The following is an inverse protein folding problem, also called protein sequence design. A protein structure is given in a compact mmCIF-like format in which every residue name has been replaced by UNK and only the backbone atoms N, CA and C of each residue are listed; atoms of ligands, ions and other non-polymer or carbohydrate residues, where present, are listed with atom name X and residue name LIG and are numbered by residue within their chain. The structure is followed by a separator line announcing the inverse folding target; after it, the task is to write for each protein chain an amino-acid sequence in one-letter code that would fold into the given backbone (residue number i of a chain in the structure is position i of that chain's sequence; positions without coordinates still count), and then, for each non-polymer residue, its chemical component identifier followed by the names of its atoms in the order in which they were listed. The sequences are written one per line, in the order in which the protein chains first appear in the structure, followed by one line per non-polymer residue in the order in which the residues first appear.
data_IF_103955482821
#
_entry.id   IF_103955482821
#
_cell.length_a   1.000
_cell.length_b   1.000
_cell.length_c   1.000
_cell.angle_alpha   90.00
_cell.angle_beta   90.00
_cell.angle_gamma   90.00
#
_symmetry.space_group_name_H-M   'P 1'
#
loop_
_entity.id
_entity.type
_entity.pdbx_description
1 polymer ?
#
# COMPACT_ATOMS: atom_id res chain seq x y z
N UNK A 1 -15.54 23.47 11.54
CA UNK A 1 -14.20 23.98 10.33
C UNK A 1 -14.46 22.99 9.36
N UNK A 2 -14.87 23.80 7.86
CA UNK A 2 -14.67 23.37 6.42
C UNK A 2 -13.21 22.78 6.11
N UNK A 3 -13.36 21.79 5.56
CA UNK A 3 -12.29 21.62 4.37
C UNK A 3 -12.62 21.79 2.78
N UNK A 4 -11.72 22.27 2.41
CA UNK A 4 -12.10 22.60 0.63
C UNK A 4 -10.80 21.86 0.20
N UNK A 5 -11.03 20.82 -0.55
CA UNK A 5 -10.13 20.19 -1.38
C UNK A 5 -10.28 19.91 -2.91
N UNK A 6 -9.25 19.94 -3.77
CA UNK A 6 -9.22 19.41 -5.00
C UNK A 6 -8.96 18.16 -4.90
N UNK A 7 -9.82 17.10 -5.92
CA UNK A 7 -9.99 15.75 -6.19
C UNK A 7 -8.82 15.65 -7.77
N UNK A 8 -8.14 14.63 -6.89
CA UNK A 8 -7.47 13.79 -8.21
C UNK A 8 -7.25 12.13 -7.75
N UNK A 9 -6.52 11.74 -8.77
CA UNK A 9 -6.23 10.63 -9.07
C UNK A 9 -5.79 9.71 -7.70
N UNK A 10 -4.78 10.60 -6.93
CA UNK A 10 -4.24 9.95 -5.56
C UNK A 10 -5.25 10.67 -4.91
N UNK A 11 -5.56 9.54 -3.80
CA UNK A 11 -6.31 9.89 -2.56
C UNK A 11 -5.62 10.61 -1.79
N UNK A 12 -4.47 9.86 -1.14
CA UNK A 12 -4.05 9.94 -0.06
C UNK A 12 -3.52 11.35 0.47
N UNK A 13 -2.95 12.23 -0.06
CA UNK A 13 -2.79 14.10 0.27
C UNK A 13 -4.24 14.19 0.67
N UNK A 14 -5.62 13.87 0.31
CA UNK A 14 -7.07 13.85 0.73
C UNK A 14 -6.92 13.57 2.31
N UNK A 15 -6.88 11.90 2.17
CA UNK A 15 -7.33 11.09 3.52
C UNK A 15 -6.19 11.60 4.14
N UNK A 16 -4.79 12.50 4.30
CA UNK A 16 -3.94 12.95 5.48
C UNK A 16 -4.02 14.41 5.45
N UNK A 17 -4.03 14.99 4.57
CA UNK A 17 -4.65 16.24 4.81
C UNK A 17 -5.69 16.40 5.49
N UNK A 18 -6.66 16.13 5.50
CA UNK A 18 -8.07 15.79 6.07
C UNK A 18 -7.49 15.29 7.97
N UNK A 19 -7.06 13.96 7.95
CA UNK A 19 -6.43 13.62 9.38
C UNK A 19 -5.75 14.28 9.81
N UNK A 20 -4.84 15.73 9.44
CA UNK A 20 -4.08 16.11 9.73
C UNK A 20 -4.52 17.45 10.90
N UNK A 21 -5.68 18.01 10.37
CA UNK A 21 -6.50 19.40 10.47
C UNK A 21 -6.65 19.06 12.89
N UNK A 22 -6.17 19.54 13.37
CA UNK A 22 -6.61 19.78 14.12
C UNK A 22 -7.42 21.16 14.78
N UNK A 23 -7.81 21.35 15.10
CA UNK A 23 -9.50 20.64 15.34
C UNK A 23 -10.02 19.94 13.90
N UNK A 24 -10.34 18.61 13.81
CA UNK A 24 -10.67 17.90 12.54
C UNK A 24 -11.76 18.72 11.79
N UNK A 25 -12.05 18.49 10.98
CA UNK A 25 -12.96 19.41 9.94
C UNK A 25 -13.99 18.25 10.21
N UNK A 26 -14.95 19.13 10.42
CA UNK A 26 -16.79 18.87 10.52
C UNK A 26 -17.37 18.93 8.96
N UNK A 27 -16.80 19.17 7.96
CA UNK A 27 -17.08 19.11 6.60
C UNK A 27 -16.10 18.99 5.49
N UNK A 28 -15.87 18.29 4.41
CA UNK A 28 -15.35 18.23 3.23
C UNK A 28 -16.21 18.30 1.83
N UNK A 29 -15.54 19.45 1.20
CA UNK A 29 -15.79 20.29 0.21
C UNK A 29 -14.83 19.49 -1.01
N UNK A 30 -15.20 19.14 -1.90
CA UNK A 30 -14.04 17.93 -3.07
C UNK A 30 -14.60 18.36 -3.90
N UNK A 31 -13.73 19.63 -4.57
CA UNK A 31 -14.03 20.02 -6.02
C UNK A 31 -13.53 19.07 -7.18
N UNK A 32 -13.70 18.65 -8.01
CA UNK A 32 -13.88 17.54 -8.96
C UNK A 32 -14.29 18.00 -10.57
N UNK A 33 -13.38 17.47 -11.71
CA UNK A 33 -13.79 17.45 -12.75
C UNK A 33 -14.79 16.46 -13.44
N UNK A 34 -15.10 16.91 -14.31
CA UNK A 34 -16.18 15.74 -15.18
C UNK A 34 -15.17 14.46 -15.73
N UNK A 35 -13.83 14.51 -15.36
CA UNK A 35 -12.90 13.54 -16.18
C UNK A 35 -12.90 12.29 -14.80
N UNK A 36 -13.61 11.16 -15.23
CA UNK A 36 -13.84 9.79 -14.27
C UNK A 36 -12.91 9.26 -13.43
N UNK A 37 -11.47 9.25 -14.65
CA UNK A 37 -10.48 8.32 -14.06
C UNK A 37 -9.70 9.07 -13.29
N UNK A 38 -9.39 10.52 -13.62
CA UNK A 38 -8.70 11.98 -13.15
C UNK A 38 -9.11 12.62 -12.34
N UNK A 39 -10.91 12.73 -11.90
CA UNK A 39 -11.07 13.78 -10.26
C UNK A 39 -12.36 13.35 -9.93
N UNK A 40 -13.58 12.99 -11.06
CA UNK A 40 -14.58 12.32 -10.88
C UNK A 40 -14.78 11.16 -10.05
N UNK A 41 -14.50 10.09 -10.43
CA UNK A 41 -14.35 9.25 -10.04
C UNK A 41 -13.66 8.81 -8.77
N UNK A 42 -12.13 9.61 -8.44
CA UNK A 42 -11.82 9.74 -7.22
C UNK A 42 -12.58 10.25 -6.39
N UNK A 43 -13.08 11.04 -6.46
CA UNK A 43 -14.11 12.08 -5.64
C UNK A 43 -15.09 11.24 -4.99
N UNK A 44 -16.10 10.38 -5.28
CA UNK A 44 -16.68 9.63 -5.57
C UNK A 44 -16.24 8.77 -4.49
N UNK A 45 -15.04 8.09 -4.62
CA UNK A 45 -14.67 6.91 -3.93
C UNK A 45 -13.77 7.48 -2.47
N UNK A 46 -13.43 8.98 -2.53
CA UNK A 46 -12.96 9.22 -1.37
C UNK A 46 -14.50 9.99 -0.73
N UNK A 47 -15.33 10.20 -1.36
CA UNK A 47 -17.15 10.70 0.15
C UNK A 47 -17.46 9.09 0.08
N UNK A 48 -17.17 8.24 -0.16
CA UNK A 48 -17.54 6.67 0.14
C UNK A 48 -16.86 6.11 1.44
N UNK A 49 -15.56 6.56 1.05
CA UNK A 49 -14.12 6.42 2.39
C UNK A 49 -14.66 6.73 3.21
N UNK A 50 -14.73 8.45 3.61
CA UNK A 50 -14.96 9.30 4.74
C UNK A 50 -16.25 8.91 5.29
N UNK A 51 -17.58 8.47 4.81
CA UNK A 51 -18.47 8.07 4.86
C UNK A 51 -18.97 6.46 5.83
N UNK A 52 -17.87 5.65 5.02
CA UNK A 52 -18.14 4.47 5.33
C UNK A 52 -17.06 4.08 6.58
N UNK A 53 -16.22 4.70 6.52
CA UNK A 53 -15.24 4.76 7.76
C UNK A 53 -15.68 5.46 9.21
N UNK A 54 -16.66 6.10 8.94
CA UNK A 54 -17.36 7.48 9.99
C UNK A 54 -16.34 7.95 10.55
N UNK A 55 -15.49 9.07 9.79
CA UNK A 55 -15.00 10.12 9.33
C UNK A 55 -15.29 11.51 9.37
N UNK A 56 -16.82 11.12 8.58
CA UNK A 56 -17.52 12.29 8.27
C UNK A 56 -18.94 11.42 8.36
N UNK A 57 -19.79 12.38 8.50
CA UNK A 57 -21.00 11.89 7.78
C UNK A 57 -21.19 11.80 6.51
N UNK A 58 -22.61 11.13 5.81
CA UNK A 58 -22.00 11.12 4.28
C UNK A 58 -22.60 12.94 3.58
N UNK A 59 -23.86 13.58 4.64
CA UNK A 59 -24.26 14.87 4.57
C UNK A 59 -22.84 16.20 4.58
N UNK A 60 -21.98 15.69 5.40
CA UNK A 60 -20.87 16.49 5.11
C UNK A 60 -19.64 16.45 3.98
N UNK A 61 -19.83 15.38 3.73
CA UNK A 61 -18.90 15.35 1.98
C UNK A 61 -19.43 15.74 1.17
N UNK A 62 -19.25 16.90 0.27
CA UNK A 62 -19.43 17.35 -0.85
C UNK A 62 -18.62 17.35 -1.68
N UNK A 63 -19.74 17.26 -3.26
CA UNK A 63 -18.66 17.03 -3.93
C UNK A 63 -19.40 18.30 -5.41
N UNK A 64 -18.52 19.08 -5.53
CA UNK A 64 -18.57 20.30 -6.40
C UNK A 64 -17.85 19.77 -8.04
N UNK A 65 -18.43 20.13 -8.55
CA UNK A 65 -17.93 20.48 -10.43
C UNK A 65 -17.10 21.60 -10.27
N UNK A 66 -16.35 21.52 -11.34
CA UNK A 66 -15.57 22.59 -11.62
C UNK A 66 -14.98 22.36 -12.94
N UNK A 67 -14.90 23.40 -14.20
CA UNK A 67 -13.66 22.95 -15.11
C UNK A 67 -12.32 22.80 -14.57
N UNK A 68 -11.83 21.89 -15.01
CA UNK A 68 -10.05 22.14 -15.00
C UNK A 68 -9.06 23.16 -15.67
N UNK A 69 -9.87 23.91 -17.14
CA UNK A 69 -8.89 24.55 -17.85
C UNK A 69 -9.70 26.03 -17.88
N UNK A 70 -10.45 26.54 -16.91
CA UNK A 70 -10.53 28.02 -16.68
C UNK A 70 -10.85 28.37 -15.41
N UNK A 71 -9.61 29.06 -15.48
CA UNK A 71 -9.12 29.79 -13.97
C UNK A 71 -10.26 30.48 -13.28
N UNK A 72 -10.81 31.23 -14.20
CA UNK A 72 -11.96 32.13 -13.42
C UNK A 72 -13.18 31.72 -12.94
N UNK A 73 -13.47 30.31 -13.75
CA UNK A 73 -14.77 30.06 -12.97
C UNK A 73 -14.58 28.87 -12.14
N UNK A 74 -13.48 28.72 -12.11
CA UNK A 74 -12.58 27.46 -10.89
C UNK A 74 -12.54 28.75 -9.40
N UNK A 75 -12.20 29.73 -9.69
CA UNK A 75 -12.22 30.81 -8.56
C UNK A 75 -13.81 31.22 -7.52
N UNK A 76 -14.40 31.50 -8.86
CA UNK A 76 -15.94 32.19 -8.67
C UNK A 76 -16.44 30.55 -8.14
N UNK A 77 -16.03 29.28 -8.43
CA UNK A 77 -17.13 28.21 -7.86
C UNK A 77 -16.50 28.33 -6.47
N UNK A 78 -15.36 28.47 -6.29
CA UNK A 78 -14.77 28.59 -4.56
C UNK A 78 -15.73 29.36 -3.62
N UNK A 79 -15.56 31.04 -4.42
CA UNK A 79 -16.18 31.83 -3.70
C UNK A 79 -17.97 31.63 -3.96
N UNK A 80 -18.35 31.03 -4.32
CA UNK A 80 -19.69 30.45 -4.23
C UNK A 80 -20.24 29.48 -3.45
N UNK A 81 -19.10 28.77 -2.99
CA UNK A 81 -19.05 27.44 -2.40
C UNK A 81 -19.34 28.17 -1.01
N UNK A 82 -17.84 29.00 -0.44
CA UNK A 82 -17.54 29.81 0.42
C UNK A 82 -18.89 30.52 1.15
N UNK A 83 -19.44 31.37 0.10
CA UNK A 83 -20.76 32.15 0.24
C UNK A 83 -22.11 31.43 0.67
N UNK A 84 -22.32 30.19 0.15
CA UNK A 84 -23.11 29.38 0.71
C UNK A 84 -22.92 28.83 1.64
N UNK A 85 -22.11 28.72 2.36
CA UNK A 85 -21.70 27.62 3.24
C UNK A 85 -21.32 28.85 4.31
N UNK A 86 -21.06 30.22 4.24
CA UNK A 86 -20.78 31.09 5.26
C UNK A 86 -18.89 31.16 6.03
N UNK A 87 -18.24 30.63 5.31
CA UNK A 87 -17.29 30.39 4.94
C UNK A 87 -15.87 31.74 4.82
N UNK A 88 -14.95 31.47 6.11
CA UNK A 88 -14.46 32.19 6.27
C UNK A 88 -12.77 32.06 6.85
N UNK A 89 -12.35 32.61 6.97
CA UNK A 89 -10.66 32.73 7.83
C UNK A 89 -10.72 31.74 9.11
N UNK A 90 -11.87 32.01 9.71
CA UNK A 90 -11.85 30.84 11.20
C UNK A 90 -12.33 29.91 11.01
N UNK A 91 -13.25 29.38 9.87
CA UNK A 91 -13.88 28.48 9.81
C UNK A 91 -13.60 27.56 8.75
N UNK A 92 -12.61 28.25 7.54
CA UNK A 92 -12.55 27.28 6.40
C UNK A 92 -10.76 27.01 6.23
N UNK A 93 -10.34 26.05 5.75
CA UNK A 93 -8.70 25.38 5.40
C UNK A 93 -8.79 25.19 3.66
N UNK A 94 -8.06 25.33 3.12
CA UNK A 94 -8.15 25.14 1.63
C UNK A 94 -6.86 24.04 1.65
N UNK A 95 -6.86 23.07 1.00
CA UNK A 95 -5.82 21.60 0.59
C UNK A 95 -6.00 21.37 -0.62
N UNK A 96 -5.01 21.80 -1.60
CA UNK A 96 -5.05 22.44 -2.99
C UNK A 96 -3.83 21.47 -3.49
N UNK A 97 -3.69 20.63 -2.86
CA UNK A 97 -2.11 19.47 -3.68
C UNK A 97 -2.82 18.61 -4.67
N UNK A 98 -4.31 18.40 -4.96
CA UNK A 98 -4.77 17.80 -5.75
C UNK A 98 -5.25 18.42 -7.04
N UNK A 99 -6.50 17.94 -7.71
CA UNK A 99 -6.55 18.53 -8.79
C UNK A 99 -5.22 18.72 -10.05
N UNK A 100 -5.29 19.51 -10.72
CA UNK A 100 -4.19 20.09 -12.01
C UNK A 100 -3.42 21.00 -11.70
N UNK A 101 -2.31 21.49 -11.80
CA UNK A 101 -1.87 22.84 -12.11
C UNK A 101 -2.45 24.14 -11.78
N UNK A 102 -3.00 24.25 -12.98
CA UNK A 102 -4.24 25.43 -12.94
C UNK A 102 -5.14 25.66 -11.77
N UNK A 103 -5.72 24.15 -11.53
CA UNK A 103 -6.88 24.49 -9.85
C UNK A 103 -6.00 24.54 -8.68
N UNK A 104 -4.84 24.20 -8.62
CA UNK A 104 -4.11 24.39 -7.54
C UNK A 104 -3.84 25.83 -7.70
N UNK A 105 -3.48 26.51 -8.77
CA UNK A 105 -2.91 27.50 -8.79
C UNK A 105 -4.34 28.54 -8.38
N UNK A 106 -5.72 28.59 -9.29
CA UNK A 106 -7.28 29.30 -8.82
C UNK A 106 -7.21 28.83 -7.60
N UNK A 107 -7.20 27.62 -7.14
CA UNK A 107 -7.17 28.00 -4.75
C UNK A 107 -6.52 28.27 -4.74
N UNK A 108 -5.13 28.14 -4.71
CA UNK A 108 -3.69 29.22 -4.11
C UNK A 108 -4.35 30.88 -4.24
N UNK A 109 -4.81 31.21 -5.15
CA UNK A 109 -5.13 32.80 -5.84
C UNK A 109 -6.19 33.03 -5.44
N UNK A 110 -7.39 32.49 -5.10
CA UNK A 110 -8.77 32.77 -4.46
C UNK A 110 -8.52 32.51 -2.94
N UNK A 111 -7.39 31.54 -2.32
CA UNK A 111 -7.45 31.80 -0.69
C UNK A 111 -6.61 32.99 -0.38
N UNK A 112 -5.27 34.02 -1.54
CA UNK A 112 -5.02 35.06 -1.22
C UNK A 112 -5.94 36.29 -1.23
N UNK A 113 -7.19 36.43 -2.17
CA UNK A 113 -8.09 37.21 -2.18
C UNK A 113 -9.00 36.77 -0.86
N UNK A 114 -8.93 35.74 -0.52
CA UNK A 114 -10.41 35.55 0.39
C UNK A 114 -9.94 35.66 1.99
N UNK A 115 -8.70 35.70 1.88
CA UNK A 115 -8.15 35.79 3.01
C UNK A 115 -7.91 34.22 4.39
N UNK A 116 -8.11 33.41 3.16
CA UNK A 116 -8.42 31.89 3.32
C UNK A 116 -7.18 31.14 3.74
N UNK A 117 -6.39 30.73 4.84
CA UNK A 117 -5.34 29.87 4.96
C UNK A 117 -5.61 28.51 4.68
N UNK A 118 -3.98 28.31 4.24
CA UNK A 118 -4.36 27.36 2.85
C UNK A 118 -2.77 25.77 2.81
N UNK A 119 -2.84 24.83 2.26
CA UNK A 119 -1.80 24.26 2.43
C UNK A 119 -1.68 23.33 1.45
N UNK A 120 -0.23 22.87 1.31
CA UNK A 120 0.05 21.93 0.11
C UNK A 120 0.89 20.43 0.97
N UNK A 121 0.55 19.42 0.55
CA UNK A 121 1.19 18.29 0.91
C UNK A 121 2.26 17.56 0.13
N UNK A 122 3.26 17.50 0.44
CA UNK A 122 4.30 16.87 -0.63
C UNK A 122 4.47 15.41 -0.51
N UNK A 123 5.01 14.61 -1.41
CA UNK A 123 5.01 13.03 -1.50
C UNK A 123 5.74 12.17 -0.83
N UNK A 124 6.63 13.43 -0.13
CA UNK A 124 7.43 12.93 1.32
C UNK A 124 6.99 13.10 2.49
N UNK A 125 5.62 13.50 2.25
CA UNK A 125 4.55 13.88 3.99
C UNK A 125 5.01 15.39 4.60
N UNK A 126 6.08 16.00 3.84
CA UNK A 126 6.15 17.33 4.53
C UNK A 126 4.80 18.49 3.73
N UNK A 127 4.46 19.14 4.82
CA UNK A 127 3.50 19.87 4.83
C UNK A 127 4.11 21.36 4.59
N UNK A 128 3.52 22.55 3.92
CA UNK A 128 3.70 23.37 3.59
C UNK A 128 2.59 24.34 3.95
N UNK A 129 2.33 24.97 4.89
CA UNK A 129 1.46 26.24 5.14
C UNK A 129 1.92 27.36 4.47
N UNK A 130 0.42 27.84 3.89
CA UNK A 130 0.78 29.54 3.97
C UNK A 130 -0.60 30.10 4.63
N UNK A 131 -0.59 31.60 4.81
CA UNK A 131 -1.11 32.37 5.63
C UNK A 131 -1.27 33.26 4.75
N UNK A 132 -2.49 34.08 4.56
CA UNK A 132 -2.46 35.23 3.24
C UNK A 132 -2.01 36.83 4.38
N UNK A 133 -1.80 37.30 4.08
CA UNK A 133 -1.39 38.37 4.57
C UNK A 133 -1.36 40.05 3.71
N UNK A 134 -2.84 40.73 3.69
CA UNK A 134 -3.00 41.60 2.71
C UNK A 134 -3.54 41.00 0.95
N UNK A 135 -2.45 41.34 0.05
CA UNK A 135 -2.80 40.50 -0.77
C UNK A 135 -1.60 39.61 -1.48
N UNK A 136 -0.97 38.96 -0.10
CA UNK A 136 -0.02 37.81 -0.52
C UNK A 136 -0.78 36.74 0.39
N UNK A 137 0.36 35.72 -0.40
CA UNK A 137 -0.03 34.49 -0.05
C UNK A 137 1.77 33.76 1.12
N UNK A 138 1.86 34.25 2.19
CA UNK A 138 3.16 34.10 2.75
C UNK A 138 3.46 32.75 3.27
N UNK A 139 4.27 31.74 3.00
CA UNK A 139 4.80 30.48 3.43
C UNK A 139 5.32 30.56 4.84
N UNK A 140 4.36 29.48 5.51
CA UNK A 140 4.74 29.46 6.75
C UNK A 140 6.39 28.32 6.90
N UNK A 141 6.36 27.70 8.13
CA UNK A 141 7.70 26.77 8.47
C UNK A 141 6.71 25.63 8.21
N UNK A 142 7.63 24.60 7.38
CA UNK A 142 6.84 23.91 6.65
C UNK A 142 7.10 22.27 7.96
N UNK A 143 6.20 21.31 8.23
CA UNK A 143 6.85 20.33 9.06
C UNK A 143 6.66 18.96 8.36
N UNK A 144 7.18 18.27 9.00
CA UNK A 144 6.76 16.61 8.79
C UNK A 144 5.35 15.93 9.44
N UNK A 145 4.95 15.61 8.45
CA UNK A 145 3.01 15.27 9.11
C UNK A 145 3.39 13.56 9.32
N UNK A 146 3.07 13.30 10.62
CA UNK A 146 2.92 12.37 11.15
C UNK A 146 2.64 11.18 10.27
N UNK A 147 3.25 9.47 9.69
CA UNK A 147 2.41 9.15 8.76
C UNK A 147 1.75 8.02 8.91
N UNK A 148 1.35 7.89 10.32
CA UNK A 148 0.65 7.08 11.39
C UNK A 148 -0.60 7.34 11.45
N UNK A 149 -1.06 9.01 10.76
CA UNK A 149 -2.24 9.41 11.11
C UNK A 149 -3.59 8.57 10.68
N UNK A 150 -2.98 8.15 9.88
CA UNK A 150 -4.00 7.23 9.03
C UNK A 150 -4.02 5.93 9.29
N UNK A 151 -3.74 5.12 10.31
CA UNK A 151 -3.34 4.07 10.79
C UNK A 151 -4.51 2.93 11.46
N UNK A 152 -5.47 3.99 11.63
CA UNK A 152 -6.86 3.55 11.92
C UNK A 152 -7.75 3.12 11.06
N UNK A 153 -7.32 3.63 9.72
CA UNK A 153 -8.06 3.45 8.58
C UNK A 153 -8.19 2.07 7.92
N UNK A 154 -9.56 1.54 7.69
CA UNK A 154 -9.53 -0.05 7.75
C UNK A 154 -8.63 -0.45 6.25
N UNK A 155 -7.82 -1.33 5.62
CA UNK A 155 -7.04 -1.37 4.38
C UNK A 155 -7.80 -1.72 3.30
N UNK A 156 -8.81 -2.30 3.53
CA UNK A 156 -10.12 -2.65 2.07
C UNK A 156 -10.66 -1.49 1.63
N UNK A 157 -10.91 -0.77 2.63
CA UNK A 157 -11.42 0.66 2.61
C UNK A 157 -10.18 1.55 1.47
N UNK A 158 -9.67 1.75 1.92
CA UNK A 158 -8.12 2.44 1.27
C UNK A 158 -8.23 1.82 -0.17
N UNK A 159 -7.98 0.20 -0.23
CA UNK A 159 -7.90 -0.37 -1.38
C UNK A 159 -8.82 0.32 -2.63
N UNK A 160 -10.60 -0.35 -1.84
CA UNK A 160 -11.56 0.08 -2.69
C UNK A 160 -11.59 1.84 -3.06
N UNK A 161 -11.36 2.73 -2.22
CA UNK A 161 -10.78 3.96 -2.89
C UNK A 161 -9.47 4.47 -3.89
N UNK A 162 -8.71 3.82 -3.77
CA UNK A 162 -7.51 4.03 -4.27
C UNK A 162 -7.95 2.80 -5.99
N UNK A 163 -8.15 1.99 -5.76
CA UNK A 163 -9.17 1.12 -7.54
C UNK A 163 -9.93 1.90 -8.31
N UNK A 164 -9.51 2.38 -9.53
CA UNK A 164 -9.79 3.11 -10.64
C UNK A 164 -10.71 2.19 -11.14
N UNK A 165 -10.46 1.44 -11.90
CA UNK A 165 -10.95 0.50 -13.18
C UNK A 165 -11.00 -0.88 -12.76
N UNK A 166 -10.84 -1.57 -10.69
CA UNK A 166 -10.63 -2.67 -10.82
C UNK A 166 -12.41 -2.51 -9.63
N UNK A 167 -11.99 -3.75 -9.56
CA UNK A 167 -13.20 -4.00 -8.83
C UNK A 167 -13.13 -4.84 -7.69
N UNK A 168 -13.42 -4.72 -5.75
CA UNK A 168 -13.11 -5.48 -5.18
C UNK A 168 -14.54 -6.42 -5.20
N UNK A 169 -14.31 -8.12 -5.65
CA UNK A 169 -15.46 -8.64 -5.61
C UNK A 169 -15.51 -9.81 -4.49
N UNK A 170 -14.28 -10.24 -4.19
CA UNK A 170 -14.01 -10.47 -2.51
C UNK A 170 -13.51 -10.21 -1.41
N UNK A 171 -13.75 -9.22 -0.15
CA UNK A 171 -13.45 -8.79 0.78
C UNK A 171 -12.09 -9.50 1.17
N UNK A 172 -12.09 -10.67 1.27
CA UNK A 172 -11.19 -11.96 1.86
C UNK A 172 -11.13 -11.52 3.08
N UNK A 173 -10.14 -12.21 3.96
CA UNK A 173 -10.29 -12.22 5.44
C UNK A 173 -9.43 -11.08 6.11
N UNK A 174 -10.28 -10.85 6.79
CA UNK A 174 -9.81 -9.61 8.33
C UNK A 174 -8.70 -9.82 9.48
N UNK A 175 -7.36 -10.03 9.10
CA UNK A 175 -6.48 -10.55 10.27
C UNK A 175 -5.69 -9.74 11.42
N UNK A 176 -6.09 -10.17 12.66
CA UNK A 176 -5.57 -9.57 13.53
C UNK A 176 -4.92 -10.73 14.89
N UNK A 177 -4.10 -10.24 15.76
CA UNK A 177 -3.47 -10.99 16.67
C UNK A 177 -4.50 -11.43 17.66
N UNK A 178 -5.06 -13.02 17.55
CA UNK A 178 -5.54 -13.55 19.05
C UNK A 178 -5.28 -13.42 20.44
N UNK A 179 -5.18 -13.64 21.65
CA UNK A 179 -4.52 -13.59 22.84
C UNK A 179 -3.24 -14.19 23.11
N UNK A 180 -3.18 -15.58 22.05
CA UNK A 180 -1.95 -16.57 21.88
C UNK A 180 -0.84 -15.41 21.32
N UNK A 181 -1.40 -15.02 20.20
CA UNK A 181 -0.38 -14.35 19.46
C UNK A 181 -0.28 -12.74 20.24
N UNK A 182 -0.98 -11.96 20.53
CA UNK A 182 -0.62 -10.85 21.39
C UNK A 182 0.33 -11.23 22.03
N UNK A 183 0.39 -12.20 22.91
CA UNK A 183 1.71 -12.87 23.75
C UNK A 183 2.39 -13.50 23.34
N UNK A 184 2.77 -13.79 21.78
CA UNK A 184 3.86 -14.54 21.53
C UNK A 184 5.35 -13.68 20.79
N UNK A 185 6.13 -13.66 21.75
CA UNK A 185 7.78 -13.07 21.71
C UNK A 185 7.82 -13.14 20.14
N UNK A 186 8.40 -11.41 19.99
CA UNK A 186 8.95 -11.45 18.47
C UNK A 186 10.16 -12.74 17.82
N UNK A 187 10.93 -12.87 19.31
CA UNK A 187 12.22 -13.83 19.20
C UNK A 187 12.15 -15.83 18.89
N UNK A 188 10.44 -15.85 19.02
CA UNK A 188 10.22 -17.10 18.96
C UNK A 188 9.44 -17.30 17.66
N UNK A 189 9.31 -16.43 17.25
CA UNK A 189 8.76 -16.41 15.14
C UNK A 189 9.14 -16.87 14.48
N UNK A 190 10.68 -16.59 13.96
CA UNK A 190 11.80 -17.38 13.42
C UNK A 190 12.06 -19.03 13.86
N UNK A 191 12.06 -19.52 15.37
CA UNK A 191 11.87 -21.07 15.44
C UNK A 191 10.66 -21.09 15.09
N UNK A 192 9.29 -20.90 14.96
CA UNK A 192 8.16 -20.90 14.71
C UNK A 192 8.62 -21.75 13.05
N UNK A 193 8.99 -20.58 12.78
CA UNK A 193 8.88 -20.45 10.90
C UNK A 193 10.20 -21.84 10.66
N UNK A 194 11.08 -22.09 11.47
CA UNK A 194 11.63 -23.14 10.50
C UNK A 194 11.27 -24.78 11.28
N UNK A 195 10.32 -24.66 12.28
CA UNK A 195 9.74 -25.73 12.44
C UNK A 195 8.15 -26.26 11.58
N UNK A 196 7.75 -25.20 10.35
CA UNK A 196 6.61 -25.23 9.87
C UNK A 196 5.49 -25.07 10.64
N UNK A 197 5.78 -24.45 11.83
CA UNK A 197 4.25 -24.26 12.59
C UNK A 197 2.80 -23.45 11.90
N UNK A 198 2.07 -24.55 12.29
CA UNK A 198 0.92 -23.49 11.99
C UNK A 198 0.60 -21.81 12.10
N UNK A 199 0.56 -21.27 12.31
CA UNK A 199 0.31 -19.73 12.25
C UNK A 199 -0.98 -19.06 12.61
N UNK A 200 -1.96 -19.83 11.98
CA UNK A 200 -3.08 -19.56 12.18
C UNK A 200 -3.48 -19.38 13.40
N UNK A 201 -3.18 -20.44 14.52
CA UNK A 201 -3.18 -20.31 15.92
C UNK A 201 -3.17 -19.13 16.96
N UNK A 202 -2.17 -18.10 16.06
CA UNK A 202 -2.37 -16.69 16.50
C UNK A 202 -2.44 -15.57 16.31
N UNK A 203 -3.37 -15.60 15.62
CA UNK A 203 -4.63 -14.85 15.02
C UNK A 203 -6.58 -14.94 14.91
N UNK A 204 -6.80 -13.45 14.59
CA UNK A 204 -8.40 -13.97 14.63
C UNK A 204 -8.36 -13.17 13.37
N UNK A 205 -9.77 -13.86 13.57
CA UNK A 205 -10.47 -13.60 11.49
C UNK A 205 -11.87 -13.45 11.90
N UNK A 206 -12.84 -12.70 10.94
CA UNK A 206 -13.83 -12.30 10.88
C UNK A 206 -14.54 -13.49 10.06
N UNK A 207 -14.07 -13.87 9.21
CA UNK A 207 -14.51 -15.23 8.29
C UNK A 207 -14.35 -16.14 8.48
N UNK A 208 -14.55 -17.57 8.70
CA UNK A 208 -13.83 -18.82 8.75
C UNK A 208 -13.59 -19.46 7.14
N UNK A 209 -12.47 -19.92 7.54
CA UNK A 209 -11.44 -20.66 6.08
C UNK A 209 -11.91 -21.48 5.85
N UNK A 210 -12.11 -21.34 4.39
CA UNK A 210 -13.35 -22.24 3.18
C UNK A 210 -12.57 -23.63 2.64
N UNK A 211 -11.10 -23.28 2.77
CA UNK A 211 -10.14 -23.97 2.17
C UNK A 211 -8.39 -24.21 2.88
N UNK A 212 -8.16 -25.13 2.85
CA UNK A 212 -6.74 -25.08 3.25
C UNK A 212 -5.99 -25.51 1.94
N UNK A 213 -5.58 -24.59 1.29
CA UNK A 213 -5.01 -24.73 0.21
C UNK A 213 -2.94 -24.75 0.23
N UNK A 214 -2.62 -25.61 -0.28
CA UNK A 214 -0.63 -25.20 -0.37
C UNK A 214 -0.45 -23.77 -0.61
N UNK A 215 -0.04 -23.42 0.26
CA UNK A 215 0.99 -22.32 -0.24
C UNK A 215 0.29 -20.71 1.13
N UNK A 216 -0.73 -21.31 1.69
CA UNK A 216 -1.28 -20.35 2.98
C UNK A 216 -0.45 -20.02 3.89
N UNK A 217 0.35 -21.26 4.41
CA UNK A 217 1.29 -21.01 5.08
C UNK A 217 2.02 -19.81 5.60
N UNK A 218 2.58 -19.36 4.09
CA UNK A 218 3.18 -18.25 4.18
C UNK A 218 2.45 -17.07 4.23
N UNK A 219 1.12 -16.90 4.35
CA UNK A 219 0.35 -15.30 4.46
C UNK A 219 0.13 -15.37 5.96
N UNK A 220 -0.04 -16.12 6.47
CA UNK A 220 -0.33 -16.27 7.68
C UNK A 220 0.93 -15.93 8.76
N UNK A 221 2.04 -16.66 8.44
CA UNK A 221 3.09 -16.43 9.10
C UNK A 221 3.71 -14.49 8.74
N UNK A 222 3.43 -14.20 7.54
CA UNK A 222 3.73 -13.03 7.33
C UNK A 222 2.65 -11.98 7.74
N UNK A 223 0.93 -12.21 8.15
CA UNK A 223 0.60 -11.84 8.73
C UNK A 223 0.82 -11.73 10.27
N UNK A 224 1.13 -12.15 10.61
CA UNK A 224 1.54 -12.63 12.10
C UNK A 224 2.90 -11.62 12.35
N UNK A 225 3.98 -11.66 11.37
CA UNK A 225 5.13 -10.66 11.60
C UNK A 225 4.53 -9.42 11.35
N UNK A 226 3.75 -8.89 10.40
CA UNK A 226 3.28 -7.77 9.79
C UNK A 226 2.51 -7.21 11.30
N UNK A 227 1.84 -7.90 11.87
CA UNK A 227 0.89 -7.70 13.21
C UNK A 227 1.55 -7.20 14.32
N UNK A 228 2.55 -8.15 14.48
CA UNK A 228 3.89 -8.09 15.22
C UNK A 228 4.74 -7.19 15.44
N UNK A 229 5.12 -6.35 14.26
CA UNK A 229 5.47 -5.45 14.11
C UNK A 229 4.62 -3.90 14.02
N UNK A 230 3.41 -3.93 14.38
CA UNK A 230 2.85 -3.11 15.23
C UNK A 230 1.40 -2.66 13.69
N UNK A 231 1.46 -3.44 12.51
CA UNK A 231 0.41 -2.77 11.79
C UNK A 231 -0.91 -3.65 12.59
N UNK A 232 -1.99 -2.97 12.73
CA UNK A 232 -2.93 -3.14 12.84
C UNK A 232 -3.88 -3.93 12.57
N UNK A 233 -3.69 -3.83 11.50
CA UNK A 233 -4.86 -4.84 10.85
C UNK A 233 -4.15 -5.06 9.32
N UNK A 234 -4.24 -6.83 8.74
CA UNK A 234 -4.16 -6.96 7.77
C UNK A 234 -4.83 -7.85 6.97
N UNK A 235 -5.89 -7.43 5.79
CA UNK A 235 -6.66 -8.10 4.87
C UNK A 235 -5.82 -9.35 4.05
N UNK A 236 -6.50 -10.44 3.93
CA UNK A 236 -6.06 -11.34 3.08
C UNK A 236 -6.94 -12.15 1.93
N UNK A 237 -6.23 -12.67 1.02
CA UNK A 237 -6.87 -13.07 -0.18
C UNK A 237 -8.14 -12.33 -1.23
N UNK A 238 -7.84 -10.84 -1.33
CA UNK A 238 -8.83 -9.42 -1.66
C UNK A 238 -8.80 -10.22 -2.95
N UNK A 239 -9.71 -10.11 -3.65
CA UNK A 239 -10.04 -10.66 -4.99
C UNK A 239 -10.72 -9.02 -5.89
N UNK A 240 -9.93 -9.38 -6.68
CA UNK A 240 -10.12 -8.34 -7.86
C UNK A 240 -10.30 -8.56 -9.02
N UNK A 241 -11.54 -7.43 -9.61
CA UNK A 241 -12.03 -8.03 -11.06
C UNK A 241 -11.44 -6.62 -12.08
N UNK A 242 -10.76 -6.60 -12.95
CA UNK A 242 -10.76 -5.41 -14.23
C UNK A 242 -12.73 -5.53 -14.74
N UNK A 243 -12.37 -3.91 -14.30
CA UNK A 243 -14.03 -3.20 -15.09
C UNK A 243 -14.12 -3.83 -16.50
N UNK A 244 -12.97 -3.69 -17.56
CA UNK A 244 -13.49 -3.52 -18.91
C UNK A 244 -13.46 -5.25 -18.95
N UNK A 245 -13.27 -5.94 -18.24
CA UNK A 245 -13.87 -7.60 -18.51
C UNK A 245 -14.94 -8.29 -18.19
N UNK A 246 -16.05 -7.40 -17.82
CA UNK A 246 -17.09 -7.68 -17.50
C UNK A 246 -18.02 -8.20 -18.59
N UNK A 247 -17.38 -10.00 -18.91
CA UNK A 247 -18.27 -10.64 -19.80
C UNK A 247 -17.15 -11.47 -20.35
N UNK A 248 -15.90 -11.36 -20.00
CA UNK A 248 -15.15 -12.35 -20.62
C UNK A 248 -14.60 -13.55 -20.33
N UNK A 249 -15.08 -14.14 -18.91
CA UNK A 249 -14.44 -15.01 -17.94
C UNK A 249 -13.10 -15.22 -17.88
N UNK A 250 -12.15 -14.11 -17.99
CA UNK A 250 -10.93 -14.56 -17.72
C UNK A 250 -10.61 -13.71 -16.38
N UNK A 251 -9.57 -13.97 -15.98
CA UNK A 251 -9.35 -14.01 -14.09
C UNK A 251 -9.29 -13.76 -13.55
N UNK A 252 -10.08 -13.66 -12.34
CA UNK A 252 -9.58 -13.12 -11.05
C UNK A 252 -8.29 -12.61 -10.54
N UNK A 253 -7.78 -11.62 -10.51
CA UNK A 253 -6.52 -11.40 -9.85
C UNK A 253 -6.57 -11.12 -8.04
N UNK A 254 -6.20 -11.99 -7.63
CA UNK A 254 -5.75 -12.43 -6.23
C UNK A 254 -4.93 -11.31 -5.46
N UNK A 255 -4.96 -10.75 -4.29
CA UNK A 255 -3.88 -10.34 -3.63
C UNK A 255 -4.32 -10.81 -2.48
N UNK A 256 -2.37 -11.27 -1.88
CA UNK A 256 -2.47 -12.44 -0.81
C UNK A 256 -2.61 -11.89 0.46
N UNK A 257 -1.97 -10.46 0.98
CA UNK A 257 -2.23 -9.51 2.22
C UNK A 257 -2.36 -8.29 1.10
N UNK A 258 -2.97 -7.22 2.00
CA UNK A 258 -3.06 -5.48 1.80
C UNK A 258 -3.42 -5.08 3.50
N UNK A 259 -2.60 -4.23 3.50
CA UNK A 259 -2.23 -3.21 4.92
C UNK A 259 -2.31 -2.09 4.39
N UNK A 260 -2.43 -1.15 5.46
CA UNK A 260 -2.29 0.14 5.88
C UNK A 260 -1.39 0.57 6.58
N UNK A 261 -0.11 1.20 6.12
CA UNK A 261 1.03 1.60 7.11
C UNK A 261 1.54 2.73 6.89
N UNK A 262 1.87 3.81 7.71
CA UNK A 262 3.18 4.82 7.45
C UNK A 262 2.57 5.70 6.53
N UNK A 263 0.81 5.93 6.46
CA UNK A 263 0.05 6.73 5.52
C UNK A 263 0.38 6.53 3.71
N UNK A 264 0.29 4.66 3.84
CA UNK A 264 0.35 4.30 2.68
C UNK A 264 -0.19 2.88 2.48
N UNK A 265 -0.78 2.66 1.44
CA UNK A 265 -1.33 0.96 1.10
C UNK A 265 -0.04 0.21 0.63
N UNK A 266 0.14 -0.65 1.26
CA UNK A 266 0.98 -2.17 1.47
C UNK A 266 0.05 -3.50 0.85
N UNK A 267 0.64 -3.31 -0.09
CA UNK A 267 0.38 -5.09 -0.67
C UNK A 267 1.17 -6.09 -0.56
N UNK A 268 1.32 -7.39 0.00
CA UNK A 268 2.38 -8.18 -0.29
C UNK A 268 1.80 -9.38 -1.25
N UNK A 269 2.76 -9.86 -1.80
CA UNK A 269 2.92 -10.98 -2.65
C UNK A 269 3.77 -12.38 -2.08
N UNK A 270 3.31 -13.71 -1.39
CA UNK A 270 3.72 -14.76 -0.37
C UNK A 270 3.80 -15.54 -1.84
N UNK A 271 4.82 -15.98 -2.04
CA UNK A 271 5.29 -17.76 -2.75
C UNK A 271 5.72 -18.13 -1.70
N UNK A 272 5.42 -19.18 -1.24
CA UNK A 272 5.81 -20.34 -0.58
C UNK A 272 6.50 -21.98 -1.83
N UNK A 273 7.09 -21.42 -2.94
CA UNK A 273 7.40 -22.39 -3.55
C UNK A 273 8.77 -22.74 -3.18
N UNK A 274 9.05 -23.85 -3.27
CA UNK A 274 10.87 -24.36 -3.38
C UNK A 274 11.55 -24.03 -4.66
N UNK A 275 12.73 -23.81 -4.56
CA UNK A 275 13.31 -23.59 -5.72
C UNK A 275 13.60 -24.28 -6.53
N UNK A 276 14.00 -24.29 -8.12
CA UNK A 276 13.73 -25.17 -8.99
C UNK A 276 15.19 -26.56 -8.91
N UNK A 277 16.34 -26.03 -7.94
CA UNK A 277 17.26 -26.90 -7.28
C UNK A 277 16.01 -27.69 -6.77
N UNK A 278 16.05 -27.09 -5.41
CA UNK A 278 15.21 -27.55 -4.41
C UNK A 278 14.32 -29.01 -5.08
N UNK A 279 13.52 -28.80 -5.72
CA UNK A 279 12.22 -29.77 -6.64
C UNK A 279 13.08 -30.52 -7.24
N UNK A 280 13.73 -30.12 -7.87
CA UNK A 280 14.91 -31.39 -9.12
C UNK A 280 15.84 -32.02 -7.96
N UNK A 281 16.08 -31.98 -6.69
CA UNK A 281 16.82 -32.32 -5.73
C UNK A 281 16.37 -33.47 -5.20
N UNK A 282 14.85 -32.95 -4.43
CA UNK A 282 14.09 -33.61 -3.78
C UNK A 282 13.76 -35.03 -4.97
N UNK A 283 13.22 -35.02 -6.42
CA UNK A 283 13.12 -35.80 -7.80
C UNK A 283 14.35 -36.64 -8.07
N UNK A 284 15.41 -35.83 -7.93
CA UNK A 284 16.87 -36.78 -8.28
C UNK A 284 16.51 -37.67 -6.97
N UNK A 285 16.57 -37.85 -5.79
CA UNK A 285 16.54 -38.12 -4.55
C UNK A 285 15.31 -39.51 -4.57
N UNK A 286 14.48 -38.72 -4.77
CA UNK A 286 13.19 -39.87 -5.44
C UNK A 286 13.62 -41.20 -6.43
N UNK A 287 14.20 -40.51 -7.54
CA UNK A 287 14.49 -40.97 -8.76
C UNK A 287 15.75 -42.72 -8.52
N UNK A 288 16.90 -41.68 -7.93
CA UNK A 288 17.70 -42.64 -6.94
C UNK A 288 17.80 -43.77 -5.78
N UNK A 289 16.25 -43.69 -5.25
CA UNK A 289 15.85 -44.59 -4.59
C UNK A 289 15.61 -46.34 -5.36
N UNK A 290 15.24 -45.44 -6.64
CA UNK A 290 14.43 -47.02 -7.42
C UNK A 290 15.61 -47.37 -8.33
N UNK A 291 16.67 -46.01 -8.90
CA UNK A 291 17.83 -46.67 -10.34
C UNK A 291 18.84 -46.19 -9.88
N UNK A 292 19.68 -47.01 -10.61
CA UNK A 292 21.12 -46.60 -10.08
C UNK A 292 21.73 -45.64 -10.96
N UNK A 293 22.89 -44.68 -10.72
CA UNK A 293 23.11 -43.21 -11.21
C UNK A 293 23.08 -43.51 -12.38
N UNK A 294 22.50 -42.64 -13.61
CA UNK A 294 23.16 -42.46 -15.05
C UNK A 294 23.89 -41.11 -15.23
N UNK A 295 24.88 -41.11 -15.35
CA UNK A 295 25.32 -39.57 -16.14
C UNK A 295 24.40 -39.09 -16.97
N UNK A 296 23.94 -39.24 -17.49
CA UNK A 296 22.11 -38.79 -18.47
C UNK A 296 21.36 -38.81 -17.99
N UNK A 297 20.75 -38.80 -16.41
CA UNK A 297 19.76 -38.69 -15.86
C UNK A 297 20.06 -37.41 -15.32
N UNK A 298 21.79 -37.27 -14.64
CA UNK A 298 21.82 -36.12 -14.21
C UNK A 298 21.63 -34.47 -14.92
N UNK A 299 22.61 -34.91 -16.50
CA UNK A 299 22.25 -33.62 -17.38
C UNK A 299 21.13 -33.64 -17.53
N UNK A 300 19.95 -34.27 -17.75
CA UNK A 300 18.66 -34.12 -17.90
C UNK A 300 17.61 -33.84 -16.79
N UNK A 301 18.59 -33.30 -15.35
CA UNK A 301 17.95 -33.09 -14.30
C UNK A 301 18.27 -31.81 -14.36
N UNK A 302 19.73 -31.37 -14.66
CA UNK A 302 20.16 -30.05 -14.57
C UNK A 302 19.21 -29.15 -15.68
N UNK A 303 19.36 -30.12 -16.83
CA UNK A 303 18.40 -28.97 -18.04
C UNK A 303 17.07 -28.77 -17.25
N UNK A 304 16.42 -29.60 -17.16
CA UNK A 304 15.07 -29.20 -16.27
C UNK A 304 14.84 -28.63 -14.92
N UNK A 305 16.40 -28.52 -14.43
CA UNK A 305 16.27 -27.27 -13.36
C UNK A 305 16.62 -25.59 -14.11
N UNK A 306 17.24 -25.48 -15.06
CA UNK A 306 17.46 -24.27 -15.93
C UNK A 306 16.00 -24.33 -16.81
N UNK A 307 15.21 -24.94 -16.91
CA UNK A 307 14.13 -24.91 -17.52
C UNK A 307 12.96 -24.23 -16.69
N UNK A 308 13.02 -24.55 -15.80
CA UNK A 308 12.27 -24.56 -14.29
C UNK A 308 12.38 -23.04 -13.95
N UNK A 309 14.11 -22.59 -13.70
CA UNK A 309 14.27 -21.11 -13.73
C UNK A 309 13.66 -20.39 -14.86
N UNK A 310 13.58 -20.52 -15.86
CA UNK A 310 13.04 -19.40 -17.04
C UNK A 310 11.68 -19.63 -16.90
N UNK A 311 11.17 -20.28 -17.51
CA UNK A 311 9.61 -20.96 -16.88
C UNK A 311 9.35 -19.83 -15.60
N UNK A 312 9.81 -19.91 -14.34
CA UNK A 312 9.60 -19.21 -13.48
C UNK A 312 9.77 -17.40 -12.95
N UNK A 313 10.35 -16.94 -13.84
CA UNK A 313 11.51 -15.84 -14.19
C UNK A 313 10.37 -15.02 -14.56
N UNK A 314 9.28 -15.07 -15.55
CA UNK A 314 8.25 -14.36 -16.59
C UNK A 314 7.33 -13.77 -15.78
N UNK A 315 6.49 -14.98 -15.03
CA UNK A 315 5.43 -14.98 -14.35
C UNK A 315 5.60 -13.70 -12.69
N UNK A 316 7.11 -14.21 -12.61
CA UNK A 316 7.39 -13.47 -11.71
C UNK A 316 7.59 -11.92 -11.52
N UNK A 317 8.16 -11.42 -12.98
CA UNK A 317 7.84 -9.95 -13.41
C UNK A 317 6.59 -9.41 -13.29
N UNK A 318 5.81 -10.06 -13.38
CA UNK A 318 4.35 -9.93 -13.76
C UNK A 318 3.75 -9.58 -12.74
N UNK A 319 3.47 -10.79 -11.99
CA UNK A 319 3.25 -10.68 -10.52
C UNK A 319 4.02 -8.97 -9.60
N UNK A 320 5.32 -9.06 -9.93
CA UNK A 320 5.55 -8.05 -9.22
C UNK A 320 5.08 -6.41 -9.88
N UNK A 321 5.05 -6.68 -11.24
CA UNK A 321 4.36 -4.92 -11.83
C UNK A 321 2.73 -5.10 -11.24
N UNK A 322 1.83 -6.22 -11.77
CA UNK A 322 0.47 -6.19 -10.89
C UNK A 322 0.16 -5.41 -9.88
N UNK A 323 1.45 -6.06 -8.61
CA UNK A 323 1.07 -5.57 -7.02
C UNK A 323 2.08 -4.31 -7.12
N UNK A 324 2.77 -3.53 -7.86
CA UNK A 324 3.07 -2.49 -7.85
C UNK A 324 1.91 -1.23 -8.54
N UNK A 325 1.63 -2.00 -9.69
CA UNK A 325 0.24 -0.97 -10.56
C UNK A 325 -0.96 -0.74 -8.91
N UNK A 326 -1.40 -1.89 -8.54
CA UNK A 326 -2.51 -2.01 -7.48
C UNK A 326 -1.97 -0.89 -5.79
N UNK A 327 -0.63 -0.80 -5.71
CA UNK A 327 -0.38 0.39 -4.83
C UNK A 327 -0.79 1.72 -5.30
N UNK A 328 -0.77 2.27 -6.33
CA UNK A 328 -0.45 3.82 -6.98
C UNK A 328 0.49 4.51 -6.81
N UNK A 329 0.61 5.44 -6.50
CA UNK A 329 2.09 6.73 -6.33
C UNK A 329 2.67 6.09 -5.18
N UNK A 330 1.40 6.27 -4.08
CA UNK A 330 2.34 6.16 -2.74
C UNK A 330 2.17 4.62 -2.03
N UNK A 331 1.68 4.23 -3.10
CA UNK A 331 1.75 2.37 -2.25
C UNK A 331 2.94 1.75 -2.53
N UNK A 332 3.05 0.69 -1.48
CA UNK A 332 4.02 -0.03 -1.51
C UNK A 332 4.03 -1.51 -1.44
N UNK A 333 4.78 -2.01 -1.84
CA UNK A 333 4.43 -3.75 -2.56
C UNK A 333 5.84 -4.72 -1.57
N UNK A 334 5.68 -5.34 -1.21
CA UNK A 334 6.49 -6.31 -0.40
C UNK A 334 6.28 -7.87 -1.09
N UNK A 335 7.44 -8.41 -2.01
CA UNK A 335 7.35 -9.98 -2.29
C UNK A 335 8.09 -10.62 -0.71
N UNK A 336 7.36 -11.62 -0.48
CA UNK A 336 7.83 -12.60 0.38
C UNK A 336 8.19 -14.19 -0.02
N UNK A 337 9.05 -14.75 -0.11
CA UNK A 337 9.63 -15.73 -0.84
C UNK A 337 10.23 -16.64 0.11
N UNK A 338 10.45 -18.07 -0.02
CA UNK A 338 10.63 -19.18 0.58
C UNK A 338 12.20 -19.37 -0.05
N UNK A 339 12.06 -19.12 -1.48
CA UNK A 339 13.40 -19.93 -2.35
C UNK A 339 13.87 -17.78 -2.54
N UNK A 340 15.53 -18.40 -2.38
CA UNK A 340 16.09 -16.67 -2.78
C UNK A 340 15.66 -16.00 -4.24
N UNK A 341 15.62 -15.28 -4.33
CA UNK A 341 15.39 -14.78 -6.16
C UNK A 341 16.61 -14.79 -6.94
N UNK A 342 16.40 -14.58 -7.94
CA UNK A 342 18.23 -15.02 -9.00
C UNK A 342 18.57 -13.62 -9.25
N UNK A 343 19.17 -13.20 -9.47
CA UNK A 343 19.84 -11.89 -9.25
C UNK A 343 19.06 -11.12 -10.49
N UNK A 344 19.01 -11.39 -11.35
CA UNK A 344 18.27 -10.55 -12.60
C UNK A 344 16.40 -10.10 -12.05
N UNK A 345 16.27 -11.07 -11.00
CA UNK A 345 14.96 -10.58 -10.55
C UNK A 345 15.21 -9.80 -9.44
N UNK A 346 16.48 -9.54 -8.43
CA UNK A 346 16.39 -9.02 -7.42
C UNK A 346 16.82 -7.53 -8.05
N UNK A 347 17.71 -7.18 -9.23
CA UNK A 347 18.35 -6.29 -9.62
C UNK A 347 16.54 -5.34 -10.55
N UNK A 348 15.72 -6.25 -11.02
CA UNK A 348 14.12 -5.68 -11.15
C UNK A 348 13.22 -5.55 -10.24
N UNK A 349 13.02 -6.01 -9.05
CA UNK A 349 12.89 -5.33 -7.79
C UNK A 349 13.41 -4.14 -7.38
N UNK A 350 15.07 -4.07 -7.06
CA UNK A 350 15.30 -2.51 -7.07
C UNK A 350 14.95 -1.58 -7.73
N UNK A 351 14.94 -1.91 -9.08
CA UNK A 351 14.30 -0.52 -10.27
C UNK A 351 13.13 -0.18 -10.43
N UNK A 352 11.99 -1.23 -9.26
CA UNK A 352 11.04 -0.70 -9.08
C UNK A 352 10.75 -0.50 -7.72
N UNK A 353 11.56 -0.38 -7.12
CA UNK A 353 11.57 -0.27 -5.40
C UNK A 353 10.35 -0.94 -4.49
N UNK A 354 10.69 -2.28 -5.19
CA UNK A 354 10.11 -3.69 -4.66
C UNK A 354 10.78 -4.35 -3.59
N UNK A 355 10.30 -4.53 -1.94
CA UNK A 355 10.89 -5.07 -0.84
C UNK A 355 11.15 -6.27 -1.34
N UNK A 356 11.83 -7.32 -1.04
CA UNK A 356 11.97 -8.39 -1.28
C UNK A 356 12.49 -9.05 0.13
N UNK A 357 11.33 -9.69 0.54
CA UNK A 357 11.18 -10.67 2.23
C UNK A 357 12.06 -12.14 2.45
N UNK A 358 12.49 -12.32 3.00
CA UNK A 358 12.79 -14.50 2.70
C UNK A 358 12.28 -14.35 3.91
N UNK A 359 10.98 -16.24 3.71
CA UNK A 359 10.43 -16.51 4.95
C UNK A 359 11.60 -16.91 6.03
N UNK A 360 12.80 -17.11 5.66
CA UNK A 360 13.84 -17.64 6.86
C UNK A 360 14.27 -16.41 7.65
N UNK A 361 14.14 -14.84 7.35
CA UNK A 361 14.52 -14.20 8.02
C UNK A 361 13.07 -12.60 8.18
N UNK A 362 11.97 -13.75 8.05
CA UNK A 362 10.75 -12.46 7.67
C UNK A 362 10.58 -11.22 8.56
N UNK A 363 10.59 -11.49 10.15
CA UNK A 363 11.07 -10.28 10.66
C UNK A 363 11.98 -9.43 10.58
N UNK A 364 13.34 -10.05 10.47
CA UNK A 364 14.54 -8.97 10.26
C UNK A 364 14.64 -8.28 9.04
N UNK A 365 14.16 -8.62 7.69
CA UNK A 365 13.36 -8.37 6.78
C UNK A 365 12.61 -7.33 6.65
N UNK A 366 11.21 -8.12 7.37
CA UNK A 366 10.20 -6.87 7.23
C UNK A 366 10.22 -5.63 8.19
N UNK A 367 10.79 -5.36 9.29
CA UNK A 367 11.39 -3.99 9.86
C UNK A 367 11.79 -2.81 9.51
N UNK A 368 13.05 -3.57 8.73
CA UNK A 368 13.76 -1.96 8.00
C UNK A 368 13.32 -1.41 6.37
N UNK A 369 11.75 -2.49 6.30
CA UNK A 369 10.75 -1.92 4.85
C UNK A 369 9.89 -1.09 6.15
N UNK A 370 9.36 -1.52 6.87
CA UNK A 370 8.45 -0.89 7.50
C UNK A 370 8.81 0.70 8.56
N UNK A 371 10.09 0.30 8.99
CA UNK A 371 10.49 1.54 9.51
C UNK A 371 12.09 1.72 8.84
N UNK A 372 12.21 2.53 7.59
CA UNK A 372 13.12 3.08 7.11
C UNK A 372 14.31 3.84 7.63
N UNK A 373 13.76 5.05 9.10
CA UNK A 373 14.04 5.67 9.63
C UNK A 373 15.16 5.05 11.03
N UNK A 374 14.13 3.68 11.16
CA UNK A 374 15.29 3.46 12.76
C UNK A 374 16.59 2.70 12.41
N UNK A 375 17.38 3.31 13.60
CA UNK A 375 19.11 2.98 13.63
C UNK A 375 19.26 1.52 12.87
N UNK A 376 19.86 1.03 12.28
CA UNK A 376 20.33 -0.33 11.73
C UNK A 376 20.84 -1.26 13.45
N UNK A 377 20.20 -2.39 13.60
CA UNK A 377 20.22 -3.10 15.05
C UNK A 377 21.92 -3.62 14.74
N UNK A 378 22.78 -3.80 15.79
CA UNK A 378 23.87 -4.61 16.32
C UNK A 378 23.77 -5.68 15.44
N UNK A 379 22.88 -6.73 15.11
CA UNK A 379 22.95 -7.89 14.57
C UNK A 379 23.24 -7.42 13.31
N UNK A 380 22.21 -6.25 12.67
CA UNK A 380 22.43 -6.03 10.86
C UNK A 380 23.90 -5.31 10.82
N UNK A 381 24.67 -5.03 11.86
CA UNK A 381 25.61 -3.86 11.54
C UNK A 381 26.70 -5.39 11.47
N UNK A 382 26.35 -6.39 12.27
CA UNK A 382 26.94 -7.79 12.29
C UNK A 382 27.55 -8.13 10.99
N UNK A 383 25.89 -8.44 10.42
CA UNK A 383 25.28 -9.25 9.10
C UNK A 383 26.34 -8.90 7.98
N UNK A 384 26.19 -7.38 8.07
CA UNK A 384 26.80 -5.99 7.36
C UNK A 384 28.13 -6.48 7.04
N UNK A 385 28.97 -6.05 8.40
CA UNK A 385 30.28 -6.17 8.25
C UNK A 385 31.07 -8.07 8.23
N UNK A 386 30.09 -8.94 8.46
CA UNK A 386 30.26 -10.18 7.87
C UNK A 386 30.07 -10.46 6.39
N UNK A 387 29.38 -9.70 6.06
CA UNK A 387 29.47 -9.70 4.24
C UNK A 387 30.48 -9.14 3.71
N UNK A 388 30.77 -8.05 3.98
CA UNK A 388 32.45 -7.11 3.93
C UNK A 388 33.43 -7.87 3.48
N UNK A 389 33.35 -8.76 4.97
CA UNK A 389 34.71 -9.82 5.30
C UNK A 389 34.69 -10.78 4.15
N UNK A 390 33.65 -11.47 3.75
CA UNK A 390 33.38 -12.37 3.07
C UNK A 390 33.57 -11.69 0.89
N UNK A 391 33.10 -10.54 1.35
CA UNK A 391 33.74 -10.64 -0.06
C UNK A 391 34.53 -10.34 -0.77
N UNK A 392 36.07 -9.70 0.24
CA UNK A 392 37.10 -9.26 0.15
C UNK A 392 38.34 -10.87 0.34
N UNK A 393 37.88 -11.93 0.94
CA UNK A 393 38.44 -13.33 0.40
C UNK A 393 37.95 -14.08 -0.62
#
# INVERSE_FOLDING_TARGET
MTLLSLASRQIWPQVLGFLHLSPRPDRLVLFHTDEEGESAGPARRLKELFAGQRLLPESAVELVRVPHDHFGNIVEALTATAERLGLDEANCRVHFTGGNKLMALAAAEWCRLAGTPCFYLERDLRVFPFLPRGTDLLPQESFQLNPHLAREIEPLALLRCQLGSAEVVGSGQRLTLNERGRLLPEAEIAPLLKRDEDFRKFLAWDVPELDDQPGFALEFATAVALLKLGVPVVQRSVRLVPKVLRGSGREEGELDLVFNWAGKLWVVDCKDRHSPETRVDRLRTEILRQVTPDPRLTELLARLADELRERDLHPLKEDLLAVAEVGGLLGRAICVRRAPLEPQAIEFARSRRLAVVSKARLLADLRPVLFPNEPASLEQLRSLAAARTGATA
#
